data_IF_371910986963
#
_entry.id   IF_371910986963
#
_cell.length_a   1.000
_cell.length_b   1.000
_cell.length_c   1.000
_cell.angle_alpha   90.00
_cell.angle_beta   90.00
_cell.angle_gamma   90.00
#
_symmetry.space_group_name_H-M   'P 1'
#
loop_
_entity.id
_entity.type
_entity.pdbx_description
1 polymer ?
#
# COMPACT_ATOMS: atom_id res chain seq x y z
N UNK A 1 10.22 9.09 -6.27
CA UNK A 1 8.81 8.17 -6.20
C UNK A 1 7.99 8.90 -5.30
N UNK A 2 7.07 8.95 -6.36
CA UNK A 2 5.54 9.70 -5.82
C UNK A 2 4.86 8.66 -4.26
N UNK A 3 4.80 9.39 -2.73
CA UNK A 3 4.41 8.97 -1.90
C UNK A 3 2.91 8.72 -2.08
N UNK A 4 1.95 7.59 -1.66
CA UNK A 4 0.47 8.05 -1.80
C UNK A 4 0.13 9.16 -0.26
N UNK A 5 0.87 7.95 0.60
CA UNK A 5 0.59 9.06 2.21
C UNK A 5 1.36 8.49 3.10
N UNK A 6 1.54 8.66 4.27
CA UNK A 6 2.50 8.07 5.25
C UNK A 6 1.52 8.81 7.18
N UNK A 7 1.58 7.50 7.62
CA UNK A 7 0.86 7.43 9.08
C UNK A 7 1.95 6.58 10.22
N UNK A 8 1.99 7.35 11.04
CA UNK A 8 2.47 6.16 12.16
C UNK A 8 3.68 5.91 11.76
N UNK A 9 4.54 6.83 11.08
CA UNK A 9 5.87 6.22 10.58
C UNK A 9 5.88 4.93 8.96
N UNK A 10 4.83 4.49 8.62
CA UNK A 10 4.34 3.98 7.49
C UNK A 10 4.45 4.90 6.18
N UNK A 11 4.94 4.26 5.11
CA UNK A 11 4.89 4.73 4.30
C UNK A 11 4.40 3.93 3.13
N UNK A 12 3.22 4.38 2.50
CA UNK A 12 3.01 3.74 1.07
C UNK A 12 2.97 4.34 -0.11
N UNK A 13 3.07 3.08 -1.01
CA UNK A 13 3.68 3.80 -2.31
C UNK A 13 2.70 2.39 -3.26
N UNK A 14 2.60 2.89 -4.61
CA UNK A 14 2.77 2.02 -5.95
C UNK A 14 4.12 2.46 -6.55
N UNK A 15 4.57 1.30 -7.30
CA UNK A 15 5.17 1.43 -8.25
C UNK A 15 4.62 0.80 -9.73
N UNK A 16 4.90 1.05 -10.46
CA UNK A 16 4.76 0.50 -12.07
C UNK A 16 5.78 -0.58 -12.39
N UNK A 17 7.14 -0.32 -12.48
CA UNK A 17 7.94 -1.05 -13.17
C UNK A 17 8.18 -2.36 -12.72
N UNK A 18 8.11 -3.07 -13.67
CA UNK A 18 8.18 -4.33 -13.87
C UNK A 18 7.30 -5.14 -12.37
N UNK A 19 5.85 -4.81 -12.41
CA UNK A 19 5.06 -5.37 -11.47
C UNK A 19 4.19 -5.96 -12.38
N UNK A 20 4.11 -7.35 -12.32
CA UNK A 20 3.27 -8.44 -12.68
C UNK A 20 1.98 -8.49 -11.30
N UNK A 21 0.41 -9.19 -11.95
CA UNK A 21 -0.39 -9.87 -11.05
C UNK A 21 0.69 -10.67 -10.05
N UNK A 22 -0.23 -10.19 -8.84
CA UNK A 22 -2.04 -9.33 -8.75
C UNK A 22 -1.63 -8.06 -8.25
N UNK A 23 -2.64 -7.45 -8.78
CA UNK A 23 -1.97 -5.61 -8.39
C UNK A 23 -2.28 -5.61 -6.94
N UNK A 24 -0.90 -4.82 -6.57
CA UNK A 24 -0.18 -4.71 -5.19
C UNK A 24 0.02 -3.01 -4.97
N UNK A 25 0.35 -3.30 -3.57
CA UNK A 25 0.70 -1.90 -3.09
C UNK A 25 2.42 -2.16 -2.11
N UNK A 26 3.26 -1.20 -2.04
CA UNK A 26 4.15 -1.70 -0.59
C UNK A 26 3.86 -0.15 0.45
N UNK A 27 4.21 -1.42 1.34
CA UNK A 27 4.08 -0.41 2.64
C UNK A 27 5.86 -0.21 3.28
N UNK A 28 6.29 0.35 3.56
CA UNK A 28 7.54 0.63 4.34
C UNK A 28 7.83 1.05 5.59
N UNK A 29 8.00 0.45 6.78
CA UNK A 29 8.38 1.04 8.60
C UNK A 29 9.30 0.71 8.86
N UNK A 30 10.44 2.07 9.00
CA UNK A 30 11.62 1.73 9.35
C UNK A 30 12.18 0.56 8.34
N UNK A 31 12.85 -0.17 8.10
CA UNK A 31 13.40 -1.48 8.21
C UNK A 31 13.01 -2.65 7.38
N UNK A 32 11.76 -2.67 7.79
CA UNK A 32 10.56 -3.42 7.76
C UNK A 32 9.58 -2.70 6.19
N UNK A 33 9.53 -4.00 5.18
CA UNK A 33 9.03 -4.03 4.38
C UNK A 33 8.06 -4.77 4.03
N UNK A 34 6.89 -4.49 2.96
CA UNK A 34 5.98 -5.47 2.73
C UNK A 34 5.48 -5.23 1.20
N UNK A 35 4.45 -5.56 0.71
CA UNK A 35 3.73 -5.55 -0.72
C UNK A 35 2.41 -6.50 -0.24
N UNK A 36 1.24 -6.02 -0.64
CA UNK A 36 -0.05 -5.97 -0.29
C UNK A 36 -0.62 -6.19 -1.91
N UNK A 37 -1.77 -7.19 -1.72
CA UNK A 37 -2.66 -7.53 -2.61
C UNK A 37 -3.62 -6.32 -2.49
N UNK A 38 -4.18 -5.70 -3.69
CA UNK A 38 -5.37 -4.49 -3.64
C UNK A 38 -6.42 -4.85 -3.36
N UNK A 39 -6.77 -6.31 -3.69
CA UNK A 39 -8.31 -6.85 -3.59
C UNK A 39 -8.69 -7.73 -2.28
N UNK A 40 -7.20 -8.18 -1.76
CA UNK A 40 -7.46 -8.71 -0.46
C UNK A 40 -7.00 -7.69 0.75
N UNK A 41 -6.40 -7.19 0.01
CA UNK A 41 -5.76 -6.56 1.90
C UNK A 41 -4.48 -7.39 2.55
N UNK A 42 -4.13 -8.57 1.86
CA UNK A 42 -3.31 -9.23 2.33
C UNK A 42 -1.96 -9.16 2.05
N UNK A 43 -1.26 -9.54 3.22
CA UNK A 43 0.69 -8.99 2.76
C UNK A 43 0.81 -10.49 2.30
N UNK A 44 1.46 -10.04 0.54
CA UNK A 44 1.77 -10.95 -0.26
C UNK A 44 3.16 -11.48 0.15
N UNK A 45 4.31 -10.24 0.12
CA UNK A 45 5.70 -10.71 0.69
C UNK A 45 6.18 -9.45 2.05
N UNK A 46 6.82 -10.16 2.51
CA UNK A 46 7.63 -8.50 3.44
C UNK A 46 7.46 -9.54 5.13
N UNK A 47 8.31 -8.57 5.82
CA UNK A 47 8.36 -8.94 6.98
C UNK A 47 7.39 -7.74 8.33
N UNK A 48 6.80 -7.13 7.79
CA UNK A 48 6.68 -5.95 8.59
C UNK A 48 5.27 -6.63 10.02
N UNK A 49 5.72 -6.17 11.16
CA UNK A 49 5.41 -6.66 12.04
C UNK A 49 3.67 -6.77 12.10
N UNK A 50 2.76 -7.64 12.71
CA UNK A 50 1.53 -7.79 12.69
C UNK A 50 0.29 -6.89 12.51
N UNK A 51 1.02 -5.62 13.96
CA UNK A 51 0.68 -4.47 14.03
C UNK A 51 0.47 -3.56 12.82
N UNK A 52 2.12 -3.21 12.35
CA UNK A 52 1.63 -2.43 11.03
C UNK A 52 0.83 -3.01 10.10
N UNK A 53 1.43 -4.30 9.57
CA UNK A 53 -0.07 -4.76 8.74
C UNK A 53 -1.61 -4.38 9.20
N UNK A 54 -1.84 -4.62 10.06
CA UNK A 54 -3.13 -4.52 10.75
C UNK A 54 -3.57 -2.75 10.38
N UNK A 55 -2.72 -1.81 10.80
CA UNK A 55 -2.89 -0.58 10.21
C UNK A 55 -3.25 -0.20 8.62
N UNK A 56 -2.00 -0.97 7.93
CA UNK A 56 -1.83 -0.69 6.68
C UNK A 56 -3.66 -1.16 5.99
N UNK A 57 -4.04 -2.05 6.53
CA UNK A 57 -5.15 -2.84 5.94
C UNK A 57 -6.36 -1.96 6.39
N UNK A 58 -6.58 -1.52 7.69
CA UNK A 58 -7.54 -0.31 7.86
C UNK A 58 -7.21 1.12 6.92
N UNK A 59 -6.51 1.02 6.89
CA UNK A 59 -6.06 2.02 5.81
C UNK A 59 -6.50 2.03 4.25
N UNK A 60 -6.21 1.21 4.02
CA UNK A 60 -6.34 0.35 2.52
C UNK A 60 -7.65 -0.22 2.74
N UNK A 61 -8.49 -0.38 3.45
CA UNK A 61 -9.99 -0.82 3.42
C UNK A 61 -10.70 0.25 2.33
N UNK A 62 -10.41 2.00 3.57
CA UNK A 62 -10.59 2.98 3.51
C UNK A 62 -10.71 3.68 2.13
N UNK A 63 -9.48 3.08 1.15
CA UNK A 63 -9.31 3.57 -0.40
C UNK A 63 -9.10 2.25 -1.14
N UNK A 64 -9.56 1.13 -1.01
CA UNK A 64 -9.34 0.04 -2.18
C UNK A 64 -9.69 0.23 -3.13
N UNK A 65 -10.67 0.68 -3.72
CA UNK A 65 -11.40 1.22 -5.20
C UNK A 65 -10.37 2.31 -5.34
N UNK A 66 -9.56 3.26 -4.76
CA UNK A 66 -8.38 4.36 -5.41
C UNK A 66 -7.31 3.70 -5.62
N UNK A 67 -6.76 3.01 -4.70
CA UNK A 67 -5.82 2.16 -5.05
C UNK A 67 -5.89 1.07 -6.32
N UNK A 68 -6.99 0.32 -6.77
CA UNK A 68 -7.37 -0.37 -7.58
C UNK A 68 -7.44 0.75 -8.93
N UNK A 69 -7.84 1.26 -9.00
CA UNK A 69 -7.98 3.02 -10.07
C UNK A 69 -6.90 3.28 -10.42
N UNK A 70 -5.48 3.31 -9.39
CA UNK A 70 -4.62 3.98 -9.78
C UNK A 70 -3.61 2.71 -10.30
N UNK A 71 -3.66 1.95 -9.49
CA UNK A 71 -3.02 0.43 -10.18
C UNK A 71 -3.33 0.39 -11.74
N UNK A 72 -5.12 0.30 -12.46
CA UNK A 72 -5.51 0.05 -13.77
C UNK A 72 -4.64 1.57 -14.72
N UNK A 73 -4.84 2.35 -14.33
CA UNK A 73 -4.72 3.73 -14.98
C UNK A 73 -3.25 4.46 -14.73
N UNK A 74 -2.77 4.03 -13.77
CA UNK A 74 -0.85 4.47 -14.39
C UNK A 74 -1.14 5.19 -13.51
N UNK A 75 -1.79 6.32 -12.68
CA UNK A 75 -1.82 7.71 -12.45
C UNK A 75 -2.09 7.86 -10.87
N UNK A 76 -0.96 8.17 -10.18
CA UNK A 76 -1.29 8.30 -9.18
C UNK A 76 -1.92 9.59 -8.34
N UNK A 77 -2.17 9.81 -7.34
CA UNK A 77 -2.84 10.60 -6.15
C UNK A 77 -2.43 10.20 -4.56
N UNK A 78 -2.56 11.39 -4.69
CA UNK A 78 -2.20 11.95 -2.80
C UNK A 78 -3.81 11.20 -1.51
N UNK A 79 -3.35 10.38 -1.31
CA UNK A 79 -4.61 10.19 0.06
C UNK A 79 -4.48 10.37 1.38
N UNK A 80 -5.77 10.73 2.07
CA UNK A 80 -5.79 10.81 3.14
C UNK A 80 -4.71 10.35 4.22
N UNK A 81 -4.10 10.44 5.32
CA UNK A 81 -3.40 9.34 6.16
C UNK A 81 -4.85 9.04 6.98
N UNK A 82 -4.41 7.32 7.66
CA UNK A 82 -5.11 7.03 8.44
C UNK A 82 -4.62 8.30 10.18
N UNK A 83 -5.89 8.31 10.63
CA UNK A 83 -5.82 9.44 11.57
C UNK A 83 -6.21 8.68 13.11
#
# INVERSE_FOLDING_TARGET
>A
MPEITRFYGILIKIFFVREHNPPHFHAVYGEYNGTFDIATLEMLEGDLPIKAQKLIQEWASQYQDRLMNMWNTKTLEKLPPLV
#
